data_IF_717933850978
#
_entry.id   IF_717933850978
#
_cell.length_a   1.000
_cell.length_b   1.000
_cell.length_c   1.000
_cell.angle_alpha   90.00
_cell.angle_beta   90.00
_cell.angle_gamma   90.00
#
_symmetry.space_group_name_H-M   'P 1'
#
loop_
_entity.id
_entity.type
_entity.pdbx_description
1 polymer ?
#
# COMPACT_ATOMS: atom_id res chain seq x y z
N UNK A 1 -4.91 8.11 6.57
CA UNK A 1 -5.60 8.87 4.90
C UNK A 1 -4.70 9.58 3.79
N UNK A 2 -4.35 8.60 2.77
CA UNK A 2 -3.94 9.52 1.83
C UNK A 2 -4.58 9.36 0.20
N UNK A 3 -3.89 9.63 -0.43
CA UNK A 3 -4.45 9.59 -2.17
C UNK A 3 -3.77 8.73 -2.67
N UNK A 4 -2.64 8.24 -2.77
CA UNK A 4 -1.77 7.32 -3.15
C UNK A 4 -0.88 8.50 -4.42
N UNK A 5 -0.91 9.68 -4.24
CA UNK A 5 0.33 10.24 -5.39
C UNK A 5 1.38 10.65 -4.55
N UNK A 6 2.40 10.26 -5.00
CA UNK A 6 3.73 10.30 -4.18
C UNK A 6 4.01 11.78 -4.24
N UNK A 7 4.81 12.24 -2.89
CA UNK A 7 5.21 13.64 -2.87
C UNK A 7 6.27 13.83 -2.85
N UNK A 8 7.03 12.73 -2.43
CA UNK A 8 8.94 12.76 -2.62
C UNK A 8 9.10 11.50 -2.31
N UNK A 9 10.70 10.77 -3.04
CA UNK A 9 11.30 9.61 -2.52
C UNK A 9 12.46 10.16 -1.68
N UNK A 10 11.76 9.35 -0.60
CA UNK A 10 13.03 9.46 0.99
C UNK A 10 13.98 8.26 0.99
N UNK A 11 14.63 8.65 1.86
CA UNK A 11 15.97 7.68 1.71
C UNK A 11 15.93 7.22 3.27
N UNK A 12 16.01 5.58 3.51
CA UNK A 12 15.97 5.07 4.65
C UNK A 12 17.82 5.39 4.83
N UNK A 13 17.88 6.47 6.66
CA UNK A 13 19.17 6.95 6.97
C UNK A 13 19.83 5.93 7.69
N UNK A 14 19.00 5.41 8.58
CA UNK A 14 19.34 4.60 10.04
C UNK A 14 18.29 3.42 10.15
N UNK A 15 18.35 2.35 10.63
CA UNK A 15 17.38 1.57 10.51
C UNK A 15 17.69 1.12 12.50
N UNK A 16 16.76 0.91 13.44
CA UNK A 16 17.68 0.59 14.62
C UNK A 16 16.21 -0.27 15.13
N UNK A 17 16.76 -1.85 15.40
CA UNK A 17 15.72 -2.98 15.53
C UNK A 17 15.63 -2.92 17.20
N UNK A 18 14.62 -2.71 18.04
CA UNK A 18 14.22 -3.22 19.55
C UNK A 18 13.39 -4.26 19.32
N UNK A 19 13.52 -5.67 19.74
CA UNK A 19 13.32 -6.75 19.74
C UNK A 19 12.78 -6.89 18.02
N UNK A 20 11.18 -6.91 18.49
CA UNK A 20 10.63 -7.35 16.94
C UNK A 20 9.94 -6.48 16.16
N UNK A 21 10.07 -4.98 16.44
CA UNK A 21 10.09 -3.37 16.09
C UNK A 21 11.02 -2.90 15.78
N UNK A 22 10.97 -1.89 14.95
CA UNK A 22 11.60 -1.22 14.23
C UNK A 22 11.57 0.33 14.03
N UNK A 23 12.94 0.90 14.54
CA UNK A 23 12.93 2.40 14.66
C UNK A 23 13.85 2.79 13.27
N UNK A 24 13.10 3.53 12.19
CA UNK A 24 13.45 4.07 11.22
C UNK A 24 13.80 5.53 10.98
N UNK A 25 15.05 5.91 10.75
CA UNK A 25 15.21 7.23 10.45
C UNK A 25 14.84 7.46 8.99
N UNK A 26 14.27 8.60 8.35
CA UNK A 26 14.30 8.67 6.98
C UNK A 26 14.34 9.95 6.87
N UNK A 27 15.85 10.05 5.42
CA UNK A 27 15.82 11.75 4.82
C UNK A 27 14.97 12.07 4.03
N UNK A 28 14.03 13.32 4.22
CA UNK A 28 13.15 14.15 3.78
C UNK A 28 13.05 15.37 3.22
N UNK A 29 13.08 16.13 2.67
CA UNK A 29 12.86 17.51 2.26
C UNK A 29 11.60 18.06 2.88
N UNK A 30 10.77 17.88 1.24
CA UNK A 30 9.57 18.29 0.64
C UNK A 30 8.45 17.54 2.18
N UNK A 31 8.53 16.70 2.54
CA UNK A 31 7.73 16.55 3.18
C UNK A 31 7.80 16.84 4.67
N UNK A 32 8.83 17.20 5.26
CA UNK A 32 9.16 18.19 6.70
C UNK A 32 8.76 19.79 6.71
N UNK A 33 8.59 20.02 5.44
CA UNK A 33 8.17 21.41 5.78
C UNK A 33 6.75 21.73 5.84
N UNK A 34 6.19 20.88 6.37
CA UNK A 34 4.60 20.98 6.78
C UNK A 34 4.43 20.08 7.75
N UNK A 35 5.35 19.36 7.97
CA UNK A 35 4.90 17.94 9.01
C UNK A 35 5.34 18.04 10.49
N UNK A 36 4.78 17.37 11.45
CA UNK A 36 4.51 17.73 12.56
C UNK A 36 4.61 16.44 13.52
N UNK A 37 5.41 16.21 14.49
CA UNK A 37 5.41 15.06 15.55
C UNK A 37 3.55 14.65 15.77
N UNK A 38 3.70 13.53 15.55
CA UNK A 38 1.86 12.55 15.51
C UNK A 38 1.47 12.71 14.24
N UNK A 39 2.19 13.75 13.53
CA UNK A 39 1.24 13.19 12.08
C UNK A 39 1.11 11.80 11.12
N UNK A 40 0.72 11.18 10.64
CA UNK A 40 0.59 10.28 9.93
C UNK A 40 1.51 10.60 8.65
N UNK A 41 2.49 9.60 8.37
CA UNK A 41 3.08 9.70 6.63
C UNK A 41 2.83 8.16 6.02
N UNK A 42 2.91 8.34 4.99
CA UNK A 42 2.91 6.65 4.44
C UNK A 42 4.38 6.80 3.40
N UNK A 43 5.18 5.90 4.21
CA UNK A 43 6.17 5.22 3.60
C UNK A 43 6.15 4.21 3.06
N UNK A 44 6.19 3.85 1.78
CA UNK A 44 6.17 2.97 0.95
C UNK A 44 4.78 2.00 0.38
N UNK A 45 3.29 3.26 0.75
CA UNK A 45 2.08 2.65 1.04
C UNK A 45 1.93 2.38 2.88
N UNK A 46 3.15 2.17 3.67
CA UNK A 46 2.68 1.81 4.98
C UNK A 46 1.91 2.96 5.32
N UNK A 47 1.11 3.17 6.80
CA UNK A 47 0.96 4.77 7.03
C UNK A 47 1.51 4.32 9.23
N UNK A 48 2.58 5.35 8.77
CA UNK A 48 3.50 5.28 10.06
C UNK A 48 2.96 7.03 11.09
N UNK A 49 3.72 6.60 12.17
CA UNK A 49 3.37 8.25 12.67
C UNK A 49 4.44 8.72 12.88
N UNK A 50 4.59 9.94 12.94
CA UNK A 50 6.01 10.60 12.95
C UNK A 50 6.46 10.98 14.67
N UNK A 51 7.47 10.23 15.08
CA UNK A 51 7.86 10.20 16.78
C UNK A 51 8.70 11.48 16.85
N UNK A 52 9.53 11.87 15.89
CA UNK A 52 10.87 13.11 16.13
C UNK A 52 10.97 13.90 14.66
N UNK A 53 11.35 14.63 14.76
CA UNK A 53 11.62 15.12 13.53
C UNK A 53 13.29 16.05 13.67
N UNK A 54 13.97 15.90 12.40
CA UNK A 54 15.39 16.34 12.39
C UNK A 54 15.54 17.52 11.04
N UNK A 55 16.32 18.51 11.33
CA UNK A 55 16.31 19.59 10.06
C UNK A 55 16.52 18.64 8.60
N UNK A 56 16.37 17.21 8.36
CA UNK A 56 16.60 16.95 7.00
C UNK A 56 15.93 15.32 7.06
N UNK A 57 15.36 15.06 8.60
CA UNK A 57 14.98 13.56 8.48
C UNK A 57 13.73 13.42 9.15
N UNK A 58 13.15 12.70 9.65
CA UNK A 58 12.04 12.01 10.18
C UNK A 58 12.46 10.67 11.27
N UNK A 59 11.86 10.26 11.75
CA UNK A 59 11.39 9.17 12.70
C UNK A 59 10.43 8.65 13.45
N UNK A 60 10.39 7.32 12.23
CA UNK A 60 8.98 6.51 12.96
C UNK A 60 9.03 5.47 13.54
N UNK A 61 8.11 4.58 14.24
CA UNK A 61 8.39 3.73 14.81
C UNK A 61 7.36 2.12 14.19
N UNK A 62 8.05 1.57 13.62
CA UNK A 62 6.97 0.17 12.92
C UNK A 62 7.13 -1.33 14.20
N UNK A 63 5.99 -1.57 14.69
CA UNK A 63 5.63 -2.70 15.29
C UNK A 63 5.67 -3.84 14.47
N UNK A 64 6.00 -5.00 15.41
CA UNK A 64 6.14 -6.86 14.97
C UNK A 64 5.02 -6.90 13.69
N UNK A 65 3.79 -6.10 13.77
CA UNK A 65 2.63 -6.30 13.05
C UNK A 65 2.93 -5.91 11.65
N UNK A 66 3.07 -4.87 11.43
CA UNK A 66 3.58 -3.73 10.27
C UNK A 66 4.57 -4.61 9.38
N UNK A 67 5.98 -4.87 10.07
CA UNK A 67 7.07 -5.51 10.09
C UNK A 67 7.00 -6.90 8.95
N UNK A 68 5.86 -7.73 9.66
CA UNK A 68 5.73 -8.93 9.17
C UNK A 68 4.88 -8.98 7.84
N UNK A 69 3.75 -7.74 7.68
CA UNK A 69 2.89 -7.86 6.68
C UNK A 69 3.66 -6.56 5.47
N UNK A 70 5.21 -6.58 5.70
CA UNK A 70 5.29 -5.36 4.68
C UNK A 70 6.21 -5.58 4.07
N UNK A 71 7.10 -4.39 3.40
CA UNK A 71 8.56 -5.03 3.06
C UNK A 71 9.33 -4.42 3.80
N UNK A 72 8.76 -3.48 4.78
CA UNK A 72 9.47 -2.83 6.23
C UNK A 72 10.80 -4.13 6.50
N UNK A 73 10.48 -5.12 6.40
CA UNK A 73 11.27 -6.37 7.25
C UNK A 73 12.80 -6.09 6.09
N UNK A 74 12.36 -6.15 4.76
CA UNK A 74 13.82 -6.32 3.87
C UNK A 74 14.12 -5.27 3.47
N UNK A 75 14.11 -3.54 4.16
CA UNK A 75 14.57 -2.06 4.46
C UNK A 75 15.97 -2.54 4.92
N UNK A 76 16.85 -1.85 3.81
CA UNK A 76 18.16 -1.25 4.69
C UNK A 76 18.49 -0.18 4.35
N UNK A 77 19.45 -0.10 5.23
CA UNK A 77 19.95 1.47 4.90
C UNK A 77 20.58 2.31 3.25
N UNK A 78 20.42 3.59 2.98
CA UNK A 78 20.31 3.79 1.82
C UNK A 78 19.15 3.26 0.87
N UNK A 79 18.52 2.58 1.14
CA UNK A 79 16.92 1.96 0.60
C UNK A 79 16.16 3.27 0.03
N UNK A 80 15.09 3.91 -1.26
CA UNK A 80 14.52 4.46 -1.39
C UNK A 80 13.18 3.96 -0.80
N UNK A 81 12.25 4.83 -0.31
CA UNK A 81 11.03 4.70 -0.12
C UNK A 81 10.24 5.73 -0.82
N UNK A 82 8.90 5.74 -1.23
CA UNK A 82 8.07 6.86 -1.39
C UNK A 82 7.44 6.96 -0.28
N UNK A 83 6.87 8.48 -0.11
CA UNK A 83 6.41 9.16 0.83
C UNK A 83 5.26 9.98 0.70
N UNK A 84 4.31 10.17 1.04
CA UNK A 84 2.90 11.15 0.93
C UNK A 84 2.71 11.35 2.08
N UNK A 85 2.29 12.42 2.74
CA UNK A 85 1.41 12.79 3.81
C UNK A 85 0.05 12.74 3.83
N UNK A 86 -0.16 12.63 4.98
CA UNK A 86 -1.82 12.29 4.98
C UNK A 86 -2.38 13.44 4.66
N UNK A 87 -3.69 12.78 4.01
CA UNK A 87 -4.88 14.05 3.26
C UNK A 87 -5.06 14.92 4.20
N UNK A 88 -5.14 16.55 3.99
CA UNK A 88 -5.94 17.65 4.65
C UNK A 88 -7.11 17.54 3.82
N UNK A 89 -8.49 17.77 4.40
CA UNK A 89 -9.49 18.19 4.09
C UNK A 89 -10.17 19.16 3.01
N UNK A 90 -9.19 20.29 2.52
CA UNK A 90 -8.44 20.84 1.20
C UNK A 90 -8.39 20.78 0.27
N UNK A 91 -7.57 19.28 0.77
CA UNK A 91 -6.96 18.70 -0.91
C UNK A 91 -7.24 18.19 -1.64
N UNK A 92 -7.09 17.53 -2.61
CA UNK A 92 -7.41 17.21 -4.02
C UNK A 92 -7.37 15.18 -3.66
N UNK A 93 -7.99 14.74 -3.79
CA UNK A 93 -8.06 12.82 -4.29
C UNK A 93 -7.78 12.66 -5.76
N UNK A 94 -6.42 12.74 -6.08
CA UNK A 94 -6.00 12.41 -7.42
C UNK A 94 -5.58 10.93 -7.87
N UNK A 95 -5.87 10.31 -6.34
CA UNK A 95 -5.20 8.87 -6.98
C UNK A 95 -7.10 8.22 -6.44
N UNK A 96 -6.98 7.13 -5.35
CA UNK A 96 -8.26 6.68 -4.96
C UNK A 96 -8.00 7.14 -2.69
N UNK A 97 -8.65 6.19 -2.24
CA UNK A 97 -8.65 6.43 -1.16
C UNK A 97 -7.85 4.97 -0.54
N UNK A 98 -6.83 5.78 -0.26
CA UNK A 98 -5.46 4.85 0.29
C UNK A 98 -5.39 4.80 2.13
N UNK A 99 -5.35 3.75 2.52
CA UNK A 99 -5.20 4.22 4.34
C UNK A 99 -3.97 3.88 4.79
N UNK A 100 -2.61 3.63 3.98
CA UNK A 100 -1.84 3.11 4.51
C UNK A 100 -1.78 1.84 5.22
N UNK A 101 -2.98 1.01 5.03
CA UNK A 101 -3.13 -0.76 5.79
C UNK A 101 -2.60 -1.98 4.82
N UNK A 102 -1.70 -2.30 4.41
CA UNK A 102 -1.22 -3.01 3.82
C UNK A 102 -1.51 -4.43 4.10
N UNK A 103 -2.02 -4.73 2.66
CA UNK A 103 -3.05 -6.15 3.28
C UNK A 103 -2.52 -7.47 2.60
N UNK A 104 -1.64 -7.31 1.65
CA UNK A 104 -0.29 -8.33 1.37
C UNK A 104 0.79 -7.76 0.46
N UNK A 105 2.17 -8.31 0.79
CA UNK A 105 3.14 -7.92 -0.58
C UNK A 105 3.03 -9.39 -1.46
N UNK A 106 3.66 -8.44 -3.10
CA UNK A 106 3.39 -8.66 -4.08
C UNK A 106 4.42 -8.87 -4.42
N UNK A 107 5.31 -9.61 -5.52
CA UNK A 107 6.12 -9.96 -6.50
C UNK A 107 5.90 -9.43 -7.48
N UNK A 108 7.55 -8.72 -7.99
CA UNK A 108 7.22 -8.00 -9.43
C UNK A 108 8.14 -9.54 -10.04
N UNK A 109 7.07 -9.67 -11.27
CA UNK A 109 7.58 -10.85 -12.13
C UNK A 109 7.33 -10.84 -13.50
N UNK A 110 7.09 -9.47 -14.09
CA UNK A 110 7.62 -8.87 -15.35
C UNK A 110 7.28 -7.46 -15.53
N UNK A 111 8.58 -6.69 -16.38
CA UNK A 111 8.65 -5.30 -16.71
C UNK A 111 8.60 -4.85 -18.35
N UNK A 112 7.79 -4.79 -18.75
CA UNK A 112 7.96 -4.66 -19.97
C UNK A 112 8.03 -3.09 -20.44
N UNK A 113 8.99 -2.19 -21.05
CA UNK A 113 8.99 -0.95 -21.29
C UNK A 113 7.99 -0.96 -22.95
N UNK A 114 7.17 -0.08 -23.23
CA UNK A 114 6.52 0.28 -24.34
C UNK A 114 6.82 1.83 -24.94
N UNK A 115 6.35 2.35 -25.98
CA UNK A 115 6.59 3.29 -26.60
C UNK A 115 6.53 4.73 -25.78
N UNK A 116 4.90 4.64 -24.70
CA UNK A 116 4.68 5.59 -23.50
C UNK A 116 4.40 4.85 -22.54
N UNK A 117 5.26 4.48 -22.04
CA UNK A 117 4.93 3.29 -20.93
C UNK A 117 5.67 2.61 -20.15
N UNK A 118 4.97 1.81 -18.97
CA UNK A 118 5.53 0.39 -18.45
C UNK A 118 4.76 -0.48 -17.95
N UNK A 119 4.56 -1.53 -18.88
CA UNK A 119 3.67 -2.60 -17.90
C UNK A 119 4.31 -3.64 -17.04
N UNK A 120 3.98 -3.88 -15.72
CA UNK A 120 4.94 -4.07 -14.61
C UNK A 120 3.33 -5.21 -14.14
N UNK A 121 3.94 -6.28 -14.27
CA UNK A 121 2.68 -7.48 -13.62
C UNK A 121 3.40 -7.57 -12.51
N UNK A 122 2.66 -8.14 -11.50
CA UNK A 122 3.27 -8.57 -10.09
C UNK A 122 2.10 -9.65 -9.40
N UNK A 123 2.91 -10.74 -9.23
CA UNK A 123 1.61 -11.80 -8.39
C UNK A 123 1.64 -11.37 -7.07
N UNK A 124 0.51 -11.94 -6.52
CA UNK A 124 0.08 -11.66 -5.27
C UNK A 124 -0.79 -12.89 -4.43
N UNK A 125 -0.72 -12.98 -3.33
CA UNK A 125 -1.98 -14.23 -2.88
C UNK A 125 -3.04 -14.22 -3.20
N UNK A 126 -3.54 -15.90 -4.25
CA UNK A 126 -4.61 -15.70 -4.57
C UNK A 126 -5.93 -15.19 -3.59
N UNK A 127 -5.84 -15.50 -2.18
CA UNK A 127 -7.05 -15.19 -1.62
C UNK A 127 -7.60 -13.87 -1.59
N UNK A 128 -6.59 -12.93 -2.14
CA UNK A 128 -6.54 -11.66 -2.22
C UNK A 128 -8.01 -10.95 -3.68
N UNK A 129 -7.90 -11.96 -4.51
CA UNK A 129 -8.33 -11.76 -6.16
C UNK A 129 -9.95 -10.93 -6.08
N UNK A 130 -10.42 -11.49 -5.24
CA UNK A 130 -11.73 -11.15 -4.61
C UNK A 130 -11.64 -9.65 -4.59
N UNK A 131 -11.10 -8.53 -4.39
CA UNK A 131 -10.68 -7.30 -3.85
C UNK A 131 -10.41 -6.57 -4.70
N UNK A 132 -9.87 -7.39 -6.39
CA UNK A 132 -8.93 -6.96 -6.99
C UNK A 132 -10.26 -6.68 -8.66
N UNK A 133 -10.51 -6.01 -9.59
CA UNK A 133 -11.16 -5.56 -10.56
C UNK A 133 -10.45 -5.19 -11.61
N UNK A 134 -10.63 -5.49 -12.85
CA UNK A 134 -10.03 -4.85 -14.00
C UNK A 134 -10.48 -3.19 -14.26
N UNK A 135 -9.52 -2.57 -14.54
CA UNK A 135 -9.98 -1.04 -14.53
C UNK A 135 -10.10 -0.42 -13.25
N UNK A 136 -9.81 -1.29 -11.84
CA UNK A 136 -9.92 -0.68 -10.45
C UNK A 136 -8.66 -0.46 -9.97
N UNK A 137 -8.85 0.18 -8.97
CA UNK A 137 -7.70 1.39 -8.36
C UNK A 137 -7.18 -0.01 -7.28
N UNK A 138 -5.83 0.40 -7.42
CA UNK A 138 -4.77 -0.83 -6.56
C UNK A 138 -3.37 0.43 -5.94
N UNK A 139 -3.35 0.19 -4.62
CA UNK A 139 -1.95 0.59 -4.31
C UNK A 139 -0.63 0.07 -4.35
N UNK A 140 0.00 0.51 -5.10
CA UNK A 140 1.17 -0.53 -4.38
C UNK A 140 2.60 0.52 -4.20
N UNK A 141 3.23 -0.02 -3.34
CA UNK A 141 4.29 0.77 -2.58
C UNK A 141 3.58 2.51 -2.13
N UNK A 142 2.18 2.21 -1.82
CA UNK A 142 1.73 3.96 -1.40
C UNK A 142 1.10 4.41 -3.45
N UNK A 143 1.58 3.89 -4.12
CA UNK A 143 1.35 4.16 -5.57
C UNK A 143 -0.07 4.33 -6.10
N UNK A 144 -0.86 5.12 -6.08
CA UNK A 144 -2.41 4.72 -6.82
C UNK A 144 -2.02 4.26 -8.18
N UNK A 145 -2.87 3.35 -8.28
CA UNK A 145 -2.63 2.87 -10.00
C UNK A 145 -3.78 1.93 -10.46
N UNK A 146 -4.22 1.86 -11.76
CA UNK A 146 -4.95 1.23 -12.62
C UNK A 146 -4.67 -0.15 -12.95
N UNK A 147 -5.51 -1.22 -12.82
CA UNK A 147 -5.33 -2.74 -13.11
C UNK A 147 -5.87 -2.93 -14.77
N UNK A 148 -4.41 -2.70 -15.17
CA UNK A 148 -5.26 -3.07 -16.63
C UNK A 148 -5.59 -4.23 -16.75
N UNK A 149 -4.86 -5.20 -16.77
CA UNK A 149 -5.20 -6.67 -16.62
C UNK A 149 -5.07 -7.50 -15.31
N UNK A 150 -6.24 -8.84 -15.30
CA UNK A 150 -6.03 -9.66 -14.00
C UNK A 150 -5.92 -11.01 -14.77
N UNK A 151 -5.49 -11.77 -14.09
CA UNK A 151 -4.85 -13.31 -14.09
C UNK A 151 -5.54 -13.94 -12.20
N UNK A 152 -4.93 -15.47 -12.70
CA UNK A 152 -5.61 -16.20 -11.45
C UNK A 152 -5.10 -15.75 -9.95
N UNK A 153 -3.51 -15.07 -10.16
CA UNK A 153 -3.01 -14.60 -8.61
C UNK A 153 -1.70 -13.92 -9.20
N UNK A 154 -1.81 -13.07 -10.54
CA UNK A 154 -1.26 -12.01 -10.84
C UNK A 154 -2.22 -10.64 -11.56
N UNK A 155 -1.34 -9.27 -11.49
CA UNK A 155 -2.26 -8.36 -12.38
C UNK A 155 -1.15 -7.69 -12.66
N UNK A 156 -1.53 -6.34 -13.89
CA UNK A 156 -0.87 -5.80 -14.65
C UNK A 156 -1.20 -4.70 -14.83
N UNK A 157 -0.17 -3.73 -13.55
CA UNK A 157 -0.42 -2.01 -14.36
C UNK A 157 0.22 -1.61 -15.35
N UNK A 158 -0.04 -0.92 -16.02
CA UNK A 158 0.22 0.71 -16.93
C UNK A 158 1.45 2.09 -16.23
N UNK A 159 2.12 1.85 -16.23
CA UNK A 159 2.87 3.05 -15.32
C UNK A 159 3.10 3.78 -16.49
N UNK A 160 2.55 5.29 -16.42
CA UNK A 160 2.87 6.37 -16.96
C UNK A 160 4.71 7.06 -16.46
N UNK A 161 5.21 7.35 -17.92
CA UNK A 161 6.66 8.03 -17.63
C UNK A 161 7.02 8.84 -16.29
N UNK A 162 6.28 10.01 -16.29
CA UNK A 162 5.97 10.74 -15.50
C UNK A 162 5.56 9.63 -13.97
N UNK A 163 5.16 8.93 -13.24
CA UNK A 163 4.68 8.08 -11.88
C UNK A 163 6.35 7.19 -11.91
N UNK A 164 6.52 6.38 -13.48
CA UNK A 164 7.42 5.72 -12.86
C UNK A 164 9.14 6.71 -12.67
N UNK A 165 9.18 8.23 -13.05
CA UNK A 165 10.45 8.53 -12.85
C UNK A 165 10.44 9.11 -11.52
N UNK A 166 9.42 9.65 -10.73
CA UNK A 166 8.99 10.03 -9.67
C UNK A 166 8.60 8.94 -8.64
N UNK A 167 8.86 7.72 -8.75
CA UNK A 167 8.50 6.93 -7.74
C UNK A 167 9.56 5.88 -7.46
N UNK A 168 9.41 5.22 -6.19
CA UNK A 168 10.52 4.12 -6.00
C UNK A 168 10.24 3.15 -6.76
N UNK A 169 9.39 2.70 -8.13
CA UNK A 169 9.31 2.22 -8.87
C UNK A 169 10.33 1.91 -10.37
N UNK A 170 11.20 3.37 -10.29
CA UNK A 170 12.24 3.16 -11.10
C UNK A 170 13.54 1.89 -10.85
N UNK A 171 13.56 1.97 -9.73
CA UNK A 171 14.33 1.21 -8.96
C UNK A 171 14.52 0.30 -8.29
N UNK A 172 13.20 -0.75 -9.17
CA UNK A 172 12.85 -1.93 -8.69
C UNK A 172 12.77 -3.06 -9.70
N UNK A 173 13.44 -4.16 -9.83
CA UNK A 173 13.49 -4.91 -10.90
C UNK A 173 12.72 -6.46 -10.79
N UNK A 174 12.91 -7.34 -11.70
CA UNK A 174 11.83 -8.72 -11.78
C UNK A 174 12.73 -8.95 -9.60
N UNK A 175 11.24 -9.94 -9.22
CA UNK A 175 11.61 -10.19 -8.15
C UNK A 175 11.74 -9.54 -6.92
N UNK A 176 11.71 -8.00 -7.34
CA UNK A 176 10.96 -7.21 -6.06
C UNK A 176 9.69 -7.34 -5.30
N UNK A 177 10.02 -7.40 -3.79
CA UNK A 177 8.46 -7.31 -3.16
C UNK A 177 7.91 -5.72 -2.73
N UNK A 178 6.72 -6.02 -3.07
CA UNK A 178 5.99 -4.66 -3.02
C UNK A 178 5.11 -4.82 -2.12
N UNK A 179 4.33 -4.02 -1.50
CA UNK A 179 3.49 -3.53 -0.48
C UNK A 179 2.14 -3.35 -1.30
N UNK A 180 1.29 -4.04 -1.45
CA UNK A 180 -0.28 -4.18 -1.73
C UNK A 180 -1.24 -3.92 -1.11
N UNK A 181 -1.96 -2.52 -1.28
CA UNK A 181 -2.96 -2.31 -0.22
C UNK A 181 -4.31 -1.97 -1.57
N UNK A 182 -5.03 -3.08 -1.14
CA UNK A 182 -6.60 -3.30 -1.71
C UNK A 182 -7.54 -2.24 -1.37
N UNK A 183 -8.40 -1.58 -3.07
CA UNK A 183 -9.23 -0.66 -2.46
C UNK A 183 -10.31 -1.08 -1.43
N UNK A 184 -10.09 0.18 -0.70
CA UNK A 184 -10.93 0.12 0.25
C UNK A 184 -12.47 -0.52 0.47
N UNK A 185 -13.18 -0.08 -0.85
CA UNK A 185 -14.58 -0.43 -1.03
C UNK A 185 -14.91 -1.83 -1.47
N UNK A 186 -13.73 -2.13 -2.24
CA UNK A 186 -13.63 -3.51 -2.21
C UNK A 186 -14.25 -4.81 -0.94
N UNK A 187 -13.37 -4.21 -0.01
CA UNK A 187 -13.45 -4.93 1.03
C UNK A 187 -14.52 -4.98 1.95
N UNK A 188 -14.96 -3.07 1.89
CA UNK A 188 -16.60 -2.99 2.21
C UNK A 188 -17.76 -4.10 1.87
N UNK A 189 -17.66 -3.68 0.39
CA UNK A 189 -19.20 -4.84 -0.64
C UNK A 189 -18.71 -5.99 0.03
N UNK A 190 -17.70 -6.43 0.21
CA UNK A 190 -17.64 -8.06 0.42
C UNK A 190 -18.34 -8.00 1.90
N UNK A 191 -17.71 -7.49 2.92
CA UNK A 191 -17.73 -7.82 4.18
C UNK A 191 -19.80 -7.62 4.49
N UNK A 192 -20.24 -6.65 3.45
CA UNK A 192 -21.34 -6.85 3.59
C UNK A 192 -22.26 -7.75 2.83
N UNK A 193 -21.82 -8.22 1.57
CA UNK A 193 -22.89 -9.55 0.85
C UNK A 193 -22.05 -10.81 2.03
N UNK A 194 -21.38 -10.69 3.04
CA UNK A 194 -21.08 -12.13 3.45
C UNK A 194 -22.03 -11.99 4.77
N UNK A 195 -22.16 -11.01 5.61
CA UNK A 195 -23.00 -10.44 6.39
C UNK A 195 -24.57 -11.28 6.24
N UNK A 196 -24.59 -10.54 4.96
CA UNK A 196 -26.13 -11.04 4.36
C UNK A 196 -26.35 -12.73 4.39
N UNK A 197 -25.72 -13.21 3.85
CA UNK A 197 -25.19 -14.66 3.30
C UNK A 197 -25.46 -15.28 4.90
N UNK A 198 -24.93 -14.93 5.71
CA UNK A 198 -24.74 -15.50 7.12
C UNK A 198 -26.10 -15.15 8.03
N UNK A 199 -26.69 -14.02 7.72
CA UNK A 199 -28.27 -13.88 8.28
C UNK A 199 -29.47 -15.14 7.29
N UNK A 200 -29.29 -14.68 6.21
CA UNK A 200 -29.81 -16.02 5.42
C UNK A 200 -29.91 -17.50 5.88
N UNK A 201 -28.57 -17.91 5.89
CA UNK A 201 -28.75 -18.90 6.25
C UNK A 201 -29.09 -18.96 7.93
N UNK A 202 -29.18 -18.30 8.87
CA UNK A 202 -29.51 -18.08 9.81
C UNK A 202 -30.96 -17.94 10.27
N UNK A 203 -31.52 -17.57 9.27
CA UNK A 203 -33.21 -17.48 9.24
C UNK A 203 -33.49 -18.81 8.75
N UNK A 204 -32.87 -19.44 7.33
CA UNK A 204 -33.64 -20.78 7.18
C UNK A 204 -33.33 -21.58 7.92
N UNK A 205 -32.10 -21.52 9.06
CA UNK A 205 -31.92 -22.64 9.88
C UNK A 205 -33.07 -22.47 11.01
N UNK A 206 -33.88 -22.09 10.79
CA UNK A 206 -34.80 -21.28 12.44
C UNK A 206 -36.47 -22.30 12.04
N UNK A 207 -36.91 -22.90 10.88
CA UNK A 207 -37.73 -22.89 9.98
C UNK A 207 -37.41 -24.33 9.64
N UNK A 208 -36.16 -24.99 9.50
CA UNK A 208 -36.55 -26.11 9.43
C UNK A 208 -36.25 -27.26 10.84
N UNK A 209 -35.83 -26.83 11.38
CA UNK A 209 -35.55 -27.25 13.17
C UNK A 209 -36.38 -27.31 13.74
N UNK A 210 -37.93 -26.88 12.91
CA UNK A 210 -38.98 -27.31 13.92
C UNK A 210 -39.73 -28.45 13.88
N UNK A 211 -39.68 -29.55 14.93
CA UNK A 211 -40.59 -30.80 14.20
C UNK A 211 -41.74 -30.33 14.55
N UNK A 212 -42.90 -31.07 13.64
CA UNK A 212 -44.10 -30.97 13.76
C UNK A 212 -44.68 -31.88 15.14
#
# INVERSE_FOLDING_TARGET
MFTGIIEEIGIIKNIANYGNARKLEIISQKILLDSKIDDSISIDGVCQTIIDIKNNSFTVEAVEETILKTNFNNLRNNDKVNLERSLKLDTRLGGHLVQGHIDCTGKITSIIKQSLGILMTIEFPICYKKYIVEHGSIAINGISLTVARISNSSFTVSVIPHTWNNTTLKYKGLGSIVNLEFDLLAKYVENMINFNKNSDNNFLSKFIDQPY
#
